data_IF_307682002125
#
_entry.id   IF_307682002125
#
_cell.length_a   1.000
_cell.length_b   1.000
_cell.length_c   1.000
_cell.angle_alpha   90.00
_cell.angle_beta   90.00
_cell.angle_gamma   90.00
#
_symmetry.space_group_name_H-M   'P 1'
#
loop_
_entity.id
_entity.type
_entity.pdbx_description
1 polymer ?
#
# COMPACT_ATOMS: atom_id res chain seq x y z
N UNK A 1 82.72 -0.28 -14.86
CA UNK A 1 84.25 0.08 -14.88
C UNK A 1 85.29 -1.27 -15.08
N UNK A 2 86.13 -1.22 -16.22
CA UNK A 2 86.59 -2.26 -16.74
C UNK A 2 88.03 -2.17 -15.88
N UNK A 3 88.39 -2.94 -15.12
CA UNK A 3 89.26 -2.72 -14.09
C UNK A 3 90.98 -3.81 -14.67
N UNK A 4 91.71 -3.25 -15.65
CA UNK A 4 92.26 -4.00 -16.66
C UNK A 4 93.56 -4.82 -15.37
N UNK A 5 94.19 -6.32 -15.77
CA UNK A 5 94.35 -7.25 -15.10
C UNK A 5 95.65 -6.70 -15.46
N UNK A 6 97.14 -6.88 -14.49
CA UNK A 6 97.98 -6.67 -15.04
C UNK A 6 98.89 -8.46 -15.38
N UNK A 7 99.54 -7.97 -16.66
CA UNK A 7 100.40 -8.80 -17.27
C UNK A 7 102.08 -9.59 -17.11
N UNK A 8 101.95 -10.82 -16.87
CA UNK A 8 102.73 -11.13 -16.57
C UNK A 8 103.14 -12.45 -18.37
N UNK A 9 104.71 -12.55 -18.31
CA UNK A 9 105.24 -12.74 -19.84
C UNK A 9 104.48 -14.26 -19.87
N UNK A 10 103.61 -15.07 -19.12
CA UNK A 10 102.83 -15.79 -19.57
C UNK A 10 101.17 -15.63 -19.56
N UNK A 11 100.76 -14.49 -18.88
CA UNK A 11 99.48 -14.43 -19.47
C UNK A 11 98.94 -13.46 -17.91
N UNK A 12 97.73 -13.53 -17.16
CA UNK A 12 97.01 -12.31 -16.15
C UNK A 12 97.59 -12.70 -15.03
N UNK A 13 98.23 -11.51 -14.30
CA UNK A 13 98.59 -12.52 -12.34
C UNK A 13 98.06 -13.21 -11.66
N UNK A 14 97.73 -14.37 -11.64
CA UNK A 14 97.07 -15.77 -10.71
C UNK A 14 96.37 -14.44 -9.94
N UNK A 15 97.10 -13.92 -8.31
CA UNK A 15 96.39 -13.43 -7.37
C UNK A 15 95.66 -12.42 -8.11
N UNK A 16 95.84 -11.71 -8.65
CA UNK A 16 94.61 -10.74 -8.86
C UNK A 16 93.67 -10.97 -9.56
N UNK A 17 93.34 -12.09 -10.43
CA UNK A 17 92.22 -12.78 -11.02
C UNK A 17 91.52 -13.75 -9.69
N UNK A 18 91.80 -14.45 -9.08
CA UNK A 18 91.45 -14.92 -8.11
C UNK A 18 90.59 -14.06 -6.64
N UNK A 19 91.48 -12.72 -6.58
CA UNK A 19 90.67 -11.69 -5.65
C UNK A 19 89.51 -11.11 -6.21
N UNK A 20 89.81 -10.78 -7.73
CA UNK A 20 88.49 -10.37 -8.63
C UNK A 20 87.65 -11.82 -8.21
N UNK A 21 88.00 -12.70 -8.84
CA UNK A 21 86.80 -13.59 -8.55
C UNK A 21 86.10 -13.88 -7.30
N UNK A 22 86.96 -13.65 -5.77
CA UNK A 22 86.46 -13.71 -4.49
C UNK A 22 85.26 -12.73 -4.69
N UNK A 23 85.72 -11.29 -5.25
CA UNK A 23 85.21 -10.24 -5.07
C UNK A 23 83.89 -10.29 -5.95
N UNK A 24 83.84 -10.54 -7.39
CA UNK A 24 82.51 -11.35 -8.01
C UNK A 24 81.28 -12.23 -7.20
N UNK A 25 82.45 -13.11 -6.34
CA UNK A 25 80.81 -14.20 -5.66
C UNK A 25 80.48 -13.46 -4.61
N UNK A 26 81.19 -12.49 -3.84
CA UNK A 26 80.19 -12.27 -2.72
C UNK A 26 79.23 -10.88 -3.38
N UNK A 27 79.85 -10.31 -4.67
CA UNK A 27 78.80 -9.13 -5.08
C UNK A 27 77.43 -10.87 -5.88
N UNK A 28 77.93 -11.47 -6.21
CA UNK A 28 76.92 -12.11 -6.67
C UNK A 28 75.68 -12.94 -5.79
N UNK A 29 76.74 -13.16 -4.79
CA UNK A 29 75.86 -13.86 -3.57
C UNK A 29 75.10 -12.65 -2.78
N UNK A 30 75.30 -11.57 -2.57
CA UNK A 30 74.58 -10.47 -2.50
C UNK A 30 73.55 -10.15 -3.23
N UNK A 31 73.47 -10.45 -4.42
CA UNK A 31 72.56 -9.86 -5.60
C UNK A 31 71.34 -11.16 -5.48
N UNK A 32 71.96 -12.49 -4.97
CA UNK A 32 71.07 -13.57 -5.02
C UNK A 32 70.47 -13.48 -3.67
N UNK A 33 71.05 -12.70 -2.65
CA UNK A 33 70.46 -12.83 -1.35
C UNK A 33 69.12 -11.70 -1.04
N UNK A 34 69.47 -10.17 -1.86
CA UNK A 34 68.44 -9.46 -2.45
C UNK A 34 67.71 -9.99 -2.89
N UNK A 35 67.90 -10.56 -3.90
CA UNK A 35 66.19 -11.08 -5.25
C UNK A 35 66.36 -12.33 -4.45
N UNK A 36 66.34 -12.99 -3.42
CA UNK A 36 65.66 -13.94 -2.68
C UNK A 36 64.68 -13.45 -1.47
N UNK A 37 64.93 -12.42 -1.08
CA UNK A 37 64.02 -11.63 0.18
C UNK A 37 63.45 -11.14 -0.74
N UNK A 38 63.41 -10.24 -1.54
CA UNK A 38 62.54 -9.43 -2.59
C UNK A 38 61.31 -10.46 -3.48
N UNK A 39 61.54 -11.23 -3.55
CA UNK A 39 60.88 -12.89 -3.97
C UNK A 39 60.02 -13.10 -2.46
N UNK A 40 60.45 -13.27 -1.49
CA UNK A 40 59.95 -13.44 -0.12
C UNK A 40 58.15 -12.46 -0.14
N UNK A 41 59.20 -11.38 0.20
CA UNK A 41 58.33 -10.02 -0.09
C UNK A 41 57.30 -10.24 -1.20
N UNK A 42 57.40 -10.50 -2.18
CA UNK A 42 56.08 -10.54 -3.33
C UNK A 42 55.23 -11.55 -3.14
N UNK A 43 55.98 -12.53 -2.55
CA UNK A 43 54.96 -13.86 -2.00
C UNK A 43 54.36 -13.66 -0.99
N UNK A 44 54.55 -12.81 0.52
CA UNK A 44 53.73 -12.22 1.57
C UNK A 44 52.68 -11.29 0.99
N UNK A 45 52.95 -10.29 0.00
CA UNK A 45 52.10 -10.04 -0.20
C UNK A 45 51.08 -10.20 -1.46
N UNK A 46 51.55 -10.68 -2.29
CA UNK A 46 50.12 -11.73 -2.89
C UNK A 46 49.50 -12.45 -2.32
N UNK A 47 49.80 -13.24 -0.52
CA UNK A 47 48.78 -13.91 -0.29
C UNK A 47 47.98 -12.83 0.81
N UNK A 48 48.35 -11.84 0.78
CA UNK A 48 47.50 -10.62 1.38
C UNK A 48 46.62 -10.29 0.62
N UNK A 49 46.93 -10.17 -0.67
CA UNK A 49 45.81 -9.37 -1.82
C UNK A 49 45.07 -10.31 -2.12
N UNK A 50 45.58 -11.70 -2.16
CA UNK A 50 44.51 -13.17 -2.22
C UNK A 50 43.52 -12.91 -1.23
N UNK A 51 43.83 -12.81 0.38
CA UNK A 51 42.86 -12.95 1.48
C UNK A 51 42.26 -11.54 1.14
N UNK A 52 42.36 -10.40 0.61
CA UNK A 52 41.56 -9.15 0.99
C UNK A 52 40.94 -9.50 -0.33
N UNK A 53 40.83 -10.22 -1.19
CA UNK A 53 40.25 -10.31 -2.83
C UNK A 53 39.12 -11.55 -1.98
N UNK A 54 39.69 -12.28 -1.29
CA UNK A 54 38.53 -13.86 -0.83
C UNK A 54 37.14 -12.73 0.03
N UNK A 55 37.86 -11.81 1.17
CA UNK A 55 36.96 -11.22 2.32
C UNK A 55 36.00 -10.20 1.49
N UNK A 56 36.70 -9.51 0.32
CA UNK A 56 35.88 -8.85 -0.67
C UNK A 56 34.37 -9.03 -1.54
N UNK A 57 35.00 -10.48 -2.01
CA UNK A 57 34.23 -11.30 -2.49
C UNK A 57 32.87 -11.91 -1.50
N UNK A 58 33.35 -12.25 -0.33
CA UNK A 58 31.98 -12.37 0.62
C UNK A 58 31.43 -11.60 0.78
N UNK A 59 32.10 -10.10 0.84
CA UNK A 59 31.29 -9.23 1.19
C UNK A 59 29.79 -8.64 0.21
N UNK A 60 30.78 -8.95 -1.01
CA UNK A 60 30.24 -8.63 -2.24
C UNK A 60 28.80 -9.94 -1.93
N UNK A 61 29.02 -10.52 -1.79
CA UNK A 61 28.19 -11.81 -2.43
C UNK A 61 27.13 -11.61 -0.87
N UNK A 62 27.29 -10.99 0.63
CA UNK A 62 26.42 -10.69 1.33
C UNK A 62 25.59 -9.48 1.33
N UNK A 63 26.02 -8.40 0.19
CA UNK A 63 25.60 -7.50 -0.57
C UNK A 63 24.44 -7.80 -0.99
N UNK A 64 24.74 -8.60 -2.37
CA UNK A 64 23.64 -9.01 -2.88
C UNK A 64 22.66 -9.71 -2.83
N UNK A 65 22.59 -10.86 -1.93
CA UNK A 65 22.15 -11.07 -0.94
C UNK A 65 21.20 -10.38 -0.40
N UNK A 66 21.32 -9.13 0.62
CA UNK A 66 20.79 -8.07 1.20
C UNK A 66 20.07 -7.77 -0.10
N UNK A 67 20.51 -6.76 -1.03
CA UNK A 67 19.64 -6.23 -2.19
C UNK A 67 18.58 -7.35 -2.55
N UNK A 68 19.19 -8.29 -2.69
CA UNK A 68 17.75 -9.48 -3.03
C UNK A 68 16.89 -9.43 -2.19
N UNK A 69 16.46 -9.40 -1.02
CA UNK A 69 15.63 -9.60 -0.03
C UNK A 69 15.14 -8.21 0.50
N UNK A 70 15.83 -6.92 -0.15
CA UNK A 70 15.33 -5.52 -0.16
C UNK A 70 14.37 -5.54 -0.94
N UNK A 71 14.73 -5.82 -2.72
CA UNK A 71 14.19 -5.73 -3.79
C UNK A 71 12.69 -6.85 -3.43
N UNK A 72 12.61 -7.83 -3.03
CA UNK A 72 11.41 -8.21 -3.01
C UNK A 72 10.75 -8.12 -2.08
N UNK A 73 10.87 -7.77 -0.73
CA UNK A 73 10.48 -6.73 0.50
C UNK A 73 9.67 -5.55 -0.51
N UNK A 74 10.41 -5.09 -1.58
CA UNK A 74 9.64 -3.53 -2.06
C UNK A 74 8.84 -4.29 -2.82
N UNK A 75 8.74 -5.18 -3.71
CA UNK A 75 7.67 -5.79 -4.18
C UNK A 75 6.25 -6.28 -3.79
N UNK A 76 6.45 -6.91 -2.44
CA UNK A 76 5.35 -7.23 -1.92
C UNK A 76 5.09 -5.91 -0.93
N UNK A 77 5.29 -4.91 -0.95
CA UNK A 77 4.97 -3.61 -0.09
C UNK A 77 4.32 -2.83 -0.88
N UNK A 78 5.04 -2.99 -2.57
CA UNK A 78 3.98 -2.06 -3.71
C UNK A 78 2.58 -3.06 -3.92
N UNK A 79 2.87 -3.94 -4.21
CA UNK A 79 1.45 -4.98 -4.22
C UNK A 79 0.67 -4.80 -3.30
N UNK A 80 0.70 -5.00 -1.75
CA UNK A 80 -0.02 -4.44 -0.74
C UNK A 80 -0.51 -3.01 -0.26
N UNK A 81 0.05 -2.13 -0.57
CA UNK A 81 -0.19 -0.83 -1.18
C UNK A 81 -1.34 -0.57 -2.26
N UNK A 82 -0.74 -1.29 -3.49
CA UNK A 82 -1.88 -0.78 -4.55
C UNK A 82 -3.31 -2.15 -4.28
N UNK A 83 -3.19 -3.13 -3.38
CA UNK A 83 -4.48 -3.76 -3.11
C UNK A 83 -5.12 -3.19 -2.11
N UNK A 84 -4.70 -2.45 -0.90
CA UNK A 84 -5.45 -1.76 0.05
C UNK A 84 -6.09 -0.38 -0.49
N UNK A 85 -5.40 0.70 -1.77
CA UNK A 85 -5.53 1.64 -2.71
C UNK A 85 -7.29 1.33 -2.84
N UNK A 86 -7.16 -0.05 -4.05
CA UNK A 86 -8.05 -0.75 -4.59
C UNK A 86 -9.31 -0.66 -3.67
N UNK A 87 -9.32 -1.94 -2.63
CA UNK A 87 -10.21 -2.05 -1.45
C UNK A 87 -10.74 -0.61 -0.86
N UNK A 88 -9.77 0.29 -0.77
CA UNK A 88 -10.32 1.73 -0.51
C UNK A 88 -11.18 2.57 -1.33
N UNK A 89 -11.14 2.84 -2.64
CA UNK A 89 -11.65 2.95 -3.59
C UNK A 89 -12.58 2.35 -4.05
N UNK A 90 -12.64 0.98 -3.85
CA UNK A 90 -14.20 0.17 -3.73
C UNK A 90 -14.82 0.40 -2.86
N UNK A 91 -14.83 0.81 -1.37
CA UNK A 91 -15.71 0.96 -0.35
C UNK A 91 -15.67 2.53 -0.42
N UNK A 92 -15.32 3.01 -0.87
CA UNK A 92 -15.38 4.75 -1.13
C UNK A 92 -16.89 5.02 -2.16
N UNK A 93 -16.27 3.76 -3.56
CA UNK A 93 -18.18 4.01 -4.31
C UNK A 93 -19.13 3.22 -3.32
N UNK A 94 -18.74 2.01 -3.24
CA UNK A 94 -20.13 1.59 -2.14
C UNK A 94 -20.78 2.19 -1.21
N UNK A 95 -19.80 3.05 -0.54
CA UNK A 95 -20.55 4.62 0.42
C UNK A 95 -20.98 5.50 -0.20
N UNK A 96 -20.72 5.94 -1.27
CA UNK A 96 -21.31 7.10 -2.13
C UNK A 96 -22.75 6.22 -2.47
N UNK A 97 -22.97 4.91 -3.64
CA UNK A 97 -23.83 4.32 -4.28
C UNK A 97 -24.70 4.04 -3.14
N UNK A 98 -24.08 3.60 -1.33
CA UNK A 98 -25.09 3.82 -0.79
C UNK A 98 -25.96 4.95 -0.01
N UNK A 99 -24.80 5.74 -0.03
CA UNK A 99 -26.21 7.05 0.46
C UNK A 99 -26.84 7.72 -0.83
N UNK A 100 -26.14 7.50 -2.28
CA UNK A 100 -27.36 8.13 -3.14
C UNK A 100 -28.78 7.44 -2.80
N UNK A 101 -28.76 6.26 -2.71
CA UNK A 101 -29.61 5.30 -2.57
C UNK A 101 -30.28 5.75 -1.46
N UNK A 102 -29.77 6.23 -0.35
CA UNK A 102 -30.46 6.72 0.59
C UNK A 102 -31.26 7.86 0.72
N UNK A 103 -30.83 9.09 -0.22
CA UNK A 103 -31.28 9.94 -0.32
C UNK A 103 -32.43 9.92 -1.24
N UNK A 104 -32.41 8.69 -2.41
CA UNK A 104 -33.99 9.03 -3.30
C UNK A 104 -35.01 8.11 -2.53
N UNK A 105 -34.45 7.45 -1.28
CA UNK A 105 -35.45 6.64 -0.10
C UNK A 105 -36.37 7.99 0.29
N UNK A 106 -35.36 8.76 1.43
CA UNK A 106 -36.13 9.63 1.95
C UNK A 106 -36.28 10.36 0.75
N UNK A 107 -36.11 10.94 -0.29
CA UNK A 107 -36.96 12.01 -1.38
C UNK A 107 -38.29 11.44 -1.84
N UNK A 108 -38.55 9.89 -1.83
CA UNK A 108 -39.96 9.33 -2.07
C UNK A 108 -40.87 9.46 -0.96
N UNK A 109 -40.37 9.47 0.56
CA UNK A 109 -40.54 9.61 2.19
C UNK A 109 -41.33 10.26 1.81
N UNK A 110 -40.20 12.11 1.61
CA UNK A 110 -40.72 13.50 1.38
C UNK A 110 -42.16 13.98 0.63
N UNK A 111 -42.28 13.29 -0.51
CA UNK A 111 -42.83 13.29 -1.61
C UNK A 111 -44.56 12.31 -0.98
N UNK A 112 -44.08 11.25 -0.46
CA UNK A 112 -45.24 10.41 0.26
C UNK A 112 -45.92 11.52 1.51
N UNK A 113 -45.14 12.11 2.05
CA UNK A 113 -45.69 13.04 3.19
C UNK A 113 -46.16 14.13 2.77
N UNK A 114 -45.57 14.76 1.83
CA UNK A 114 -46.37 15.84 1.08
C UNK A 114 -48.14 15.59 0.72
N UNK A 115 -47.94 14.46 -0.26
CA UNK A 115 -49.09 14.23 -1.07
C UNK A 115 -50.25 13.90 0.63
N UNK A 116 -49.60 13.41 1.24
CA UNK A 116 -50.64 12.79 2.77
C UNK A 116 -51.25 14.22 3.01
N UNK A 117 -50.44 15.25 3.39
CA UNK A 117 -50.61 16.41 4.26
C UNK A 117 -51.54 17.34 3.42
N UNK A 118 -51.13 17.45 1.84
CA UNK A 118 -52.17 17.62 1.28
C UNK A 118 -53.55 17.29 1.30
N UNK A 119 -53.69 15.94 1.08
CA UNK A 119 -55.09 14.96 1.38
C UNK A 119 -55.85 15.73 2.57
N UNK A 120 -55.06 15.29 3.63
CA UNK A 120 -55.18 15.89 5.03
C UNK A 120 -55.71 16.91 5.19
N UNK A 121 -55.33 18.03 4.41
CA UNK A 121 -56.17 19.28 4.74
C UNK A 121 -57.35 19.83 3.50
N UNK A 122 -57.02 18.96 2.53
CA UNK A 122 -58.74 18.88 1.87
C UNK A 122 -59.45 17.95 2.45
N UNK A 123 -59.51 17.02 3.09
CA UNK A 123 -60.52 16.20 4.30
C UNK A 123 -60.92 17.48 5.20
N UNK A 124 -59.72 17.90 5.59
CA UNK A 124 -60.23 18.87 7.13
C UNK A 124 -61.07 20.07 6.84
N UNK A 125 -60.41 20.86 5.45
CA UNK A 125 -61.51 21.42 4.76
C UNK A 125 -63.11 21.22 4.28
N UNK A 126 -63.21 20.08 4.09
CA UNK A 126 -64.49 19.38 3.95
C UNK A 126 -65.07 18.76 5.15
N UNK A 127 -64.34 18.35 6.22
CA UNK A 127 -65.07 18.61 7.63
C UNK A 127 -65.70 19.97 8.55
N UNK A 128 -64.80 20.77 7.76
CA UNK A 128 -65.05 21.98 8.30
C UNK A 128 -66.30 22.66 8.10
N UNK A 129 -66.52 22.48 6.47
CA UNK A 129 -67.67 23.01 5.45
C UNK A 129 -68.58 22.19 5.86
N UNK A 130 -68.99 21.02 5.93
CA UNK A 130 -70.01 20.10 6.57
C UNK A 130 -70.75 20.71 8.06
N UNK A 131 -69.34 20.70 8.59
CA UNK A 131 -70.19 21.36 9.90
C UNK A 131 -70.25 22.43 10.18
N UNK A 132 -69.44 23.65 9.52
CA UNK A 132 -70.85 25.36 8.80
C UNK A 132 -72.25 24.49 8.37
N UNK A 133 -71.94 24.00 7.43
CA UNK A 133 -73.75 23.58 6.96
C UNK A 133 -74.79 22.51 7.44
N UNK A 134 -74.06 22.26 8.71
CA UNK A 134 -75.03 21.63 9.73
C UNK A 134 -75.23 22.73 11.10
N UNK A 135 -74.21 23.83 11.33
CA UNK A 135 -74.58 24.78 12.38
C UNK A 135 -75.44 25.94 11.45
N UNK A 136 -75.09 25.87 10.10
CA UNK A 136 -76.39 26.85 9.73
C UNK A 136 -77.85 25.83 9.64
N UNK A 137 -77.84 24.97 9.49
CA UNK A 137 -79.52 24.30 9.54
C UNK A 137 -79.87 24.09 10.80
N UNK A 138 -78.97 23.90 11.72
CA UNK A 138 -79.52 24.36 13.26
C UNK A 138 -80.25 25.63 13.37
N UNK A 139 -79.31 26.77 13.06
CA UNK A 139 -79.51 28.06 12.90
C UNK A 139 -81.06 28.46 12.23
N UNK A 140 -81.35 28.27 11.46
CA UNK A 140 -82.88 28.27 10.28
C UNK A 140 -83.96 27.38 11.37
N UNK A 141 -84.37 27.99 12.21
CA UNK A 141 -85.53 27.53 12.98
C UNK A 141 -87.07 27.26 11.73
N UNK A 142 -87.01 25.92 11.16
CA UNK A 142 -88.38 25.39 10.30
C UNK A 142 -89.44 26.38 11.36
N UNK A 143 -89.66 27.77 10.33
CA UNK A 143 -90.99 28.25 11.05
C UNK A 143 -91.42 27.87 9.69
N UNK A 144 -92.21 26.75 9.76
CA UNK A 144 -93.09 25.92 8.48
C UNK A 144 -93.22 24.64 8.25
N UNK A 145 -94.30 24.50 9.31
CA UNK A 145 -95.42 23.33 9.39
C UNK A 145 -94.72 21.92 8.55
N UNK A 146 -94.97 20.73 9.95
CA UNK A 146 -96.10 19.61 9.87
C UNK A 146 -95.73 18.75 10.95
N UNK A 147 -97.01 18.48 11.74
CA UNK A 147 -97.38 17.35 12.60
C UNK A 147 -97.20 16.21 11.48
N UNK A 148 -96.24 15.26 11.70
CA UNK A 148 -96.23 13.77 11.27
C UNK A 148 -96.32 13.00 12.63
N UNK A 149 -97.25 12.54 13.09
CA UNK A 149 -98.07 11.68 13.71
C UNK A 149 -96.71 10.10 13.59
N UNK A 150 -96.01 9.76 14.64
CA UNK A 150 -95.23 8.66 15.00
C UNK A 150 -96.12 7.88 15.31
N UNK A 151 -96.57 6.45 13.69
CA UNK A 151 -97.19 5.32 14.02
C UNK A 151 -95.73 4.42 14.09
N UNK A 152 -95.28 3.68 15.22
CA UNK A 152 -94.00 2.69 14.95
C UNK A 152 -94.54 1.33 14.91
N UNK A 153 -94.23 0.87 13.78
CA UNK A 153 -94.54 -0.53 13.38
C UNK A 153 -93.25 -0.80 13.79
N UNK A 154 -93.88 -2.32 14.75
CA UNK A 154 -92.86 -3.43 15.62
C UNK A 154 -92.82 -4.35 14.17
N UNK A 155 -91.30 -4.71 13.70
CA UNK A 155 -90.73 -5.58 13.01
C UNK A 155 -90.70 -6.55 13.65
N UNK A 156 -91.07 -7.65 13.63
CA UNK A 156 -91.13 -8.91 14.55
C UNK A 156 -90.19 -9.60 13.26
N UNK A 157 -88.54 -10.31 13.66
CA UNK A 157 -88.18 -11.00 13.32
C UNK A 157 -88.35 -12.42 13.29
N UNK A 158 -89.16 -13.53 12.57
CA UNK A 158 -89.02 -14.58 12.60
C UNK A 158 -88.00 -15.42 12.45
N UNK A 159 -86.65 -15.88 13.19
CA UNK A 159 -86.21 -16.61 13.28
C UNK A 159 -86.58 -18.23 12.79
N UNK A 160 -85.81 -18.08 11.58
CA UNK A 160 -85.59 -19.58 10.78
C UNK A 160 -84.26 -20.15 11.07
N UNK A 161 -84.43 -21.08 11.46
CA UNK A 161 -83.21 -21.77 12.56
C UNK A 161 -83.36 -23.06 11.23
N UNK A 162 -82.72 -23.52 10.28
CA UNK A 162 -82.13 -24.92 10.36
C UNK A 162 -80.72 -25.08 9.44
#
# INVERSE_FOLDING_TARGET
>A
MTKAFSRTLFGFKPEEVINQMGIMDVEYQEKVSALQSEIEMVKSEIKEYEEQAKQLQEKLNEYKEREHVISSVMIIAQKNAQKVEDEAREKAREMIDKADAEVDKKLRELESLRIKIGAFKEEFLRALESYKISVEAIKEPDVGTRETNFTPTLVVSERQRA
#
